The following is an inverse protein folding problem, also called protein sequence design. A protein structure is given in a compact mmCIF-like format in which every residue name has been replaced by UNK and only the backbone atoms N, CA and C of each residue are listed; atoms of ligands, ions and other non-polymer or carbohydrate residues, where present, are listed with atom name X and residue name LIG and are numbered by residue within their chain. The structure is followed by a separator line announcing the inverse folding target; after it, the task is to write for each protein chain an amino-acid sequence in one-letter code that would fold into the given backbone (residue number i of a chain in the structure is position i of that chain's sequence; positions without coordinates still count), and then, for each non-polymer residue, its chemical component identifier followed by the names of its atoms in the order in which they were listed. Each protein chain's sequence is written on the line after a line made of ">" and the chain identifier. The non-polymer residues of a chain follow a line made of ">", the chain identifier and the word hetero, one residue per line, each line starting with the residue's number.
data_IF_185033850888
#
_entry.id   IF_185033850888
#
_cell.length_a   1.000
_cell.length_b   1.000
_cell.length_c   1.000
_cell.angle_alpha   90.00
_cell.angle_beta   90.00
_cell.angle_gamma   90.00
#
_symmetry.space_group_name_H-M   'P 1'
#
loop_
_entity.id
_entity.type
_entity.pdbx_description
1 polymer ?
#
# COMPACT_ATOMS: atom_id res chain seq x y z
N UNK A 1 -18.89 0.31 21.18
CA UNK A 1 -17.86 0.88 21.35
C UNK A 1 -16.19 -0.59 21.06
N UNK A 2 -16.60 -1.89 20.46
CA UNK A 2 -15.45 -2.42 20.14
C UNK A 2 -14.94 -2.11 18.45
N UNK A 3 -16.25 -1.53 18.00
CA UNK A 3 -15.62 -0.89 16.44
C UNK A 3 -14.49 0.39 16.79
N UNK A 4 -14.89 1.16 17.72
CA UNK A 4 -13.62 2.59 17.66
C UNK A 4 -12.37 2.00 17.49
N UNK A 5 -12.34 1.41 18.86
CA UNK A 5 -10.56 0.95 18.84
C UNK A 5 -9.84 0.25 17.64
N UNK A 6 -10.73 -0.54 17.05
CA UNK A 6 -9.92 -1.48 15.62
C UNK A 6 -9.97 0.19 14.37
N UNK A 7 -11.23 0.89 14.58
CA UNK A 7 -10.91 1.82 13.59
C UNK A 7 -10.22 2.54 13.48
N UNK A 8 -10.17 3.18 15.07
CA UNK A 8 -8.47 3.97 15.52
C UNK A 8 -7.29 3.20 14.68
N UNK A 9 -6.80 1.83 15.54
CA UNK A 9 -5.62 1.06 15.27
C UNK A 9 -5.84 0.57 13.30
N UNK A 10 -6.52 0.59 12.70
CA UNK A 10 -7.08 0.93 11.43
C UNK A 10 -6.70 1.94 10.58
N UNK A 11 -7.12 3.20 10.77
CA UNK A 11 -6.58 4.61 10.91
C UNK A 11 -5.34 4.73 10.62
N UNK A 12 -4.64 5.02 12.10
CA UNK A 12 -2.75 4.77 12.55
C UNK A 12 -2.24 3.83 12.03
N UNK A 13 -2.25 2.86 11.90
CA UNK A 13 -1.54 1.76 11.30
C UNK A 13 -1.22 2.26 9.46
N UNK A 14 -2.63 2.40 8.91
CA UNK A 14 -2.87 2.51 7.52
C UNK A 14 -1.38 3.98 7.63
N UNK A 15 -2.08 5.16 8.17
CA UNK A 15 -1.41 6.54 8.30
C UNK A 15 0.63 6.23 8.49
N UNK A 16 0.87 5.61 9.08
CA UNK A 16 1.77 4.68 9.75
C UNK A 16 2.86 3.90 8.29
N UNK A 17 2.42 3.66 7.67
CA UNK A 17 2.83 2.50 6.43
C UNK A 17 2.73 3.53 5.49
N UNK A 18 2.46 4.48 5.43
CA UNK A 18 2.44 5.56 4.19
C UNK A 18 3.93 6.80 4.39
N UNK A 19 4.40 6.64 5.62
CA UNK A 19 5.50 7.30 6.15
C UNK A 19 6.61 6.77 5.49
N UNK A 20 6.79 5.91 5.15
CA UNK A 20 7.65 5.48 4.73
C UNK A 20 7.95 5.59 2.97
N UNK A 21 6.82 5.33 2.10
CA UNK A 21 6.69 5.86 1.39
C UNK A 21 7.15 7.56 1.14
N UNK A 22 6.65 8.36 1.75
CA UNK A 22 6.66 9.93 1.64
C UNK A 22 8.27 10.05 1.86
N UNK A 23 9.27 9.65 2.71
CA UNK A 23 10.26 9.25 3.33
C UNK A 23 11.24 9.38 2.25
N UNK A 24 11.28 8.07 1.23
CA UNK A 24 11.56 7.11 -0.11
C UNK A 24 11.24 8.39 -0.91
N UNK A 25 10.88 9.09 -1.32
CA UNK A 25 10.56 10.21 -2.04
C UNK A 25 11.58 10.95 -2.04
N UNK A 26 12.31 11.35 -0.72
CA UNK A 26 13.25 12.73 -0.66
C UNK A 26 14.92 12.27 -0.69
N UNK A 27 15.12 11.08 -0.90
CA UNK A 27 16.03 9.69 -0.89
C UNK A 27 16.30 9.24 -2.02
N UNK A 28 15.36 9.04 -3.03
CA UNK A 28 15.54 7.88 -4.44
C UNK A 28 15.65 8.85 -5.35
N UNK A 29 16.93 8.79 -6.40
CA UNK A 29 16.70 9.38 -7.85
C UNK A 29 15.76 8.73 -8.44
N UNK A 30 14.53 10.07 -8.50
CA UNK A 30 13.59 9.66 -9.66
C UNK A 30 14.09 9.37 -11.17
N UNK A 31 15.29 9.73 -12.00
CA UNK A 31 15.75 9.42 -12.76
C UNK A 31 15.63 8.03 -13.31
N UNK A 32 15.62 7.14 -12.22
CA UNK A 32 15.65 5.70 -12.46
C UNK A 32 14.38 4.87 -12.13
N UNK A 33 13.92 3.79 -12.37
CA UNK A 33 12.90 3.14 -11.75
C UNK A 33 12.76 2.72 -10.79
N UNK A 34 11.76 3.37 -10.07
CA UNK A 34 11.87 3.02 -8.32
C UNK A 34 10.56 2.09 -8.41
N UNK A 35 10.94 0.79 -7.79
CA UNK A 35 10.28 -0.21 -7.78
C UNK A 35 9.71 -0.20 -6.10
N UNK A 36 10.73 0.16 -5.30
CA UNK A 36 10.99 0.25 -4.13
C UNK A 36 9.38 1.20 -3.57
N UNK A 37 9.84 2.46 -3.99
CA UNK A 37 8.52 3.13 -3.95
C UNK A 37 6.90 2.77 -4.34
N UNK A 38 6.65 2.11 -5.56
CA UNK A 38 5.70 1.26 -5.73
C UNK A 38 5.12 0.48 -4.46
N UNK A 39 6.46 -0.49 -4.41
CA UNK A 39 5.83 -1.73 -3.06
C UNK A 39 5.80 -0.85 -1.56
N UNK A 40 6.28 0.20 -1.39
CA UNK A 40 5.95 0.98 -0.10
C UNK A 40 4.54 1.56 0.12
N UNK A 41 4.44 2.09 -1.49
CA UNK A 41 2.65 3.03 -1.66
C UNK A 41 1.88 1.86 -1.36
N UNK A 42 1.70 0.69 -1.86
CA UNK A 42 1.16 -1.07 -1.78
C UNK A 42 0.81 -1.12 -0.52
N UNK A 43 2.02 -1.56 0.20
CA UNK A 43 1.62 -1.86 1.74
C UNK A 43 0.26 -1.36 2.30
N UNK A 44 -0.09 0.13 2.53
CA UNK A 44 -1.41 0.65 3.10
C UNK A 44 -2.50 -0.05 2.72
N UNK A 45 -2.53 -0.44 1.34
CA UNK A 45 -3.67 -1.01 0.78
C UNK A 45 -3.90 -2.38 1.17
N UNK A 46 -2.78 -3.38 1.11
CA UNK A 46 -3.09 -4.48 1.53
C UNK A 46 -3.38 -5.12 2.89
N UNK A 47 -2.97 -3.52 4.21
CA UNK A 47 -3.36 -3.66 5.20
C UNK A 47 -4.51 -3.50 5.49
N UNK A 48 -5.15 -2.58 4.59
CA UNK A 48 -6.77 -1.93 4.75
C UNK A 48 -7.27 -2.85 3.61
N UNK A 49 -6.86 -3.25 2.89
CA UNK A 49 -7.81 -4.59 2.47
C UNK A 49 -7.77 -6.42 3.53
N UNK A 50 -6.81 -6.19 3.95
CA UNK A 50 -7.18 -7.33 4.79
C UNK A 50 -7.80 -7.15 6.55
N UNK A 51 -7.55 -5.32 6.24
CA UNK A 51 -8.65 -5.45 7.50
C UNK A 51 -9.98 -5.07 7.63
N UNK A 52 -10.01 -4.79 6.40
CA UNK A 52 -11.66 -4.41 6.22
C UNK A 52 -12.10 -6.04 5.66
N UNK A 53 -11.31 -6.77 4.64
CA UNK A 53 -12.02 -8.27 4.93
C UNK A 53 -12.42 -9.05 6.22
N UNK A 54 -11.75 -8.29 7.55
CA UNK A 54 -11.82 -9.48 8.34
C UNK A 54 -12.51 -8.51 9.63
N UNK A 55 -12.62 -7.17 9.81
CA UNK A 55 -13.41 -6.23 10.56
C UNK A 55 -14.29 -5.46 10.00
N UNK A 56 -14.35 -5.38 8.88
CA UNK A 56 -15.45 -4.18 8.39
C UNK A 56 -15.92 -4.88 6.94
N UNK A 57 -17.07 -5.64 7.73
CA UNK A 57 -18.13 -6.14 6.30
C UNK A 57 -18.49 -5.50 5.54
N UNK A 58 -18.34 -3.98 5.62
CA UNK A 58 -18.74 -3.31 3.96
C UNK A 58 -18.73 -4.52 2.65
N UNK A 59 -19.65 -4.89 2.27
CA UNK A 59 -19.69 -5.73 1.16
C UNK A 59 -18.31 -5.76 -0.16
N UNK A 60 -17.98 -4.56 -0.36
CA UNK A 60 -17.10 -4.52 -1.38
C UNK A 60 -15.98 -3.84 -1.24
N UNK A 61 -15.65 -3.08 -0.13
CA UNK A 61 -14.25 -1.78 0.07
C UNK A 61 -13.59 -2.63 0.47
N UNK A 62 -13.12 -3.83 0.83
CA UNK A 62 -11.77 -4.73 0.61
C UNK A 62 -11.29 -5.01 -0.76
N UNK A 63 -12.43 -5.17 -1.43
CA UNK A 63 -11.79 -5.33 -3.60
C UNK A 63 -10.98 -4.40 -3.49
N UNK A 64 -11.48 -3.27 -3.70
CA UNK A 64 -11.07 -1.84 -3.73
C UNK A 64 -9.30 -1.56 -3.28
N UNK A 65 -9.59 -2.49 -1.73
CA UNK A 65 -7.94 -1.87 -1.40
C UNK A 65 -7.21 -2.91 -1.46
N UNK A 66 -7.77 -4.23 -2.25
CA UNK A 66 -6.75 -5.49 -2.82
C UNK A 66 -6.73 -4.76 -3.91
N UNK A 67 -7.86 -4.52 -5.16
CA UNK A 67 -7.37 -4.26 -6.40
C UNK A 67 -6.53 -2.93 -6.61
N UNK A 68 -6.23 -2.23 -5.63
CA UNK A 68 -5.23 -1.14 -5.46
C UNK A 68 -3.62 -2.20 -4.74
N UNK A 69 -3.56 -2.44 -4.14
CA UNK A 69 -2.53 -3.62 -3.51
C UNK A 69 -2.00 -4.32 -4.41
N UNK A 70 -2.67 -4.58 -5.71
CA UNK A 70 -2.54 -5.64 -6.66
C UNK A 70 -1.73 -4.97 -7.97
N UNK A 71 -2.61 -3.69 -8.26
CA UNK A 71 -1.97 -2.71 -8.90
C UNK A 71 -0.79 -2.32 -9.22
N UNK A 72 -0.18 -1.90 -7.76
CA UNK A 72 1.17 -1.48 -7.15
C UNK A 72 2.12 -2.63 -7.00
N UNK A 73 1.69 -4.04 -6.66
CA UNK A 73 2.36 -4.63 -6.70
C UNK A 73 2.63 -5.22 -8.27
N UNK A 74 1.97 -4.96 -8.96
CA UNK A 74 2.19 -5.35 -10.61
C UNK A 74 3.09 -3.78 -11.06
N UNK A 75 2.79 -3.02 -10.65
CA UNK A 75 3.79 -1.48 -11.06
C UNK A 75 5.36 -1.84 -10.38
N UNK A 76 5.36 -2.70 -9.48
CA UNK A 76 6.38 -3.06 -8.80
C UNK A 76 7.20 -3.61 -9.49
N UNK A 77 6.38 -4.91 -10.21
CA UNK A 77 7.42 -5.77 -10.72
C UNK A 77 7.89 -5.28 -12.05
N UNK A 78 7.01 -4.64 -12.99
CA UNK A 78 6.76 -3.98 -14.51
C UNK A 78 8.22 -2.68 -13.95
N UNK A 79 8.60 -2.06 -12.81
CA UNK A 79 9.34 -1.21 -12.80
C UNK A 79 10.26 -1.68 -12.49
N UNK A 80 10.74 -3.10 -12.23
CA UNK A 80 11.87 -3.66 -11.31
C UNK A 80 12.28 -4.72 -12.74
N UNK A 81 11.56 -5.23 -13.77
CA UNK A 81 12.05 -5.41 -15.12
C UNK A 81 12.50 -4.47 -16.03
N UNK A 82 12.14 -3.25 -15.55
CA UNK A 82 12.63 -2.43 -16.39
C UNK A 82 13.90 -1.48 -16.18
N UNK A 83 14.46 -1.81 -14.42
CA UNK A 83 15.23 -1.75 -14.26
C UNK A 83 16.60 -3.15 -14.55
N UNK A 84 16.02 -4.07 -14.59
CA UNK A 84 16.92 -5.00 -14.98
C UNK A 84 17.23 -5.27 -16.27
N UNK A 85 16.59 -3.97 -17.56
CA UNK A 85 16.29 -4.22 -19.04
C UNK A 85 17.39 -3.25 -19.01
N UNK A 86 17.79 -2.40 -18.24
CA UNK A 86 18.35 -0.97 -18.35
C UNK A 86 20.11 -1.41 -18.39
#
# INVERSE_FOLDING_TARGET
>A
MKDSDVYRRFVGVSMLLILPGIATIWFLDLSEPQPLLAQLLGLPYFYRGYMEFTHIKESNRHKVSFILAFYFLGATIVLELLRLSM
#
